data_IF_910964813753
#
_entry.id   IF_910964813753
#
_cell.length_a   1.000
_cell.length_b   1.000
_cell.length_c   1.000
_cell.angle_alpha   90.00
_cell.angle_beta   90.00
_cell.angle_gamma   90.00
#
_symmetry.space_group_name_H-M   'P 1'
#
loop_
_entity.id
_entity.type
_entity.pdbx_description
1 polymer ?
#
# COMPACT_ATOMS: atom_id res chain seq x y z
N UNK A 1 -8.13 -12.90 5.82
CA UNK A 1 -7.53 -11.63 5.38
C UNK A 1 -7.47 -11.26 6.79
N UNK A 2 -6.05 -11.26 6.85
CA UNK A 2 -5.61 -10.79 8.50
C UNK A 2 -5.55 -9.28 8.38
N UNK A 3 -6.06 -8.84 10.05
CA UNK A 3 -6.09 -7.35 10.31
C UNK A 3 -5.24 -6.72 10.88
N UNK A 4 -4.56 -5.40 10.69
CA UNK A 4 -3.13 -4.98 11.16
C UNK A 4 -3.82 -3.54 11.65
N UNK A 5 -3.05 -3.04 13.14
CA UNK A 5 -3.34 -1.63 13.41
C UNK A 5 -1.44 -1.29 13.72
N UNK A 6 -1.43 0.03 13.01
CA UNK A 6 -0.36 0.48 13.02
C UNK A 6 -0.30 2.02 12.64
N UNK A 7 0.49 3.15 13.53
CA UNK A 7 0.47 4.05 13.40
C UNK A 7 1.11 4.65 11.81
N UNK A 8 1.03 6.05 11.60
CA UNK A 8 0.50 6.58 10.54
C UNK A 8 1.94 6.24 9.77
N UNK A 9 3.07 6.62 10.70
CA UNK A 9 4.38 6.55 9.96
C UNK A 9 4.76 4.96 9.57
N UNK A 10 4.25 4.11 10.20
CA UNK A 10 4.85 2.69 9.79
C UNK A 10 3.45 2.28 8.84
N UNK A 11 2.57 2.76 8.77
CA UNK A 11 1.24 2.60 7.34
C UNK A 11 1.78 3.24 5.62
N UNK A 12 2.75 4.09 6.53
CA UNK A 12 2.85 5.35 5.50
C UNK A 12 4.47 4.58 4.81
N UNK A 13 5.41 4.21 5.61
CA UNK A 13 6.27 3.22 5.09
C UNK A 13 6.09 1.68 4.36
N UNK A 14 4.94 1.00 4.82
CA UNK A 14 4.25 -0.21 4.39
C UNK A 14 4.01 0.50 2.96
N UNK A 15 3.12 1.57 2.49
CA UNK A 15 3.13 1.56 1.17
C UNK A 15 4.19 1.89 0.45
N UNK A 16 5.37 2.57 0.85
CA UNK A 16 6.44 2.90 0.27
C UNK A 16 7.39 1.74 -0.06
N UNK A 17 6.98 0.63 0.29
CA UNK A 17 7.95 -0.74 0.38
C UNK A 17 6.90 -1.61 -0.16
N UNK A 18 6.12 -1.32 -0.41
CA UNK A 18 5.30 -2.05 -1.38
C UNK A 18 4.87 -1.53 -2.82
N UNK A 19 5.18 -0.38 -2.93
CA UNK A 19 5.47 0.95 -4.05
C UNK A 19 6.74 0.37 -4.40
N UNK A 20 8.27 0.55 -4.09
CA UNK A 20 9.31 0.13 -4.51
C UNK A 20 9.43 -1.66 -4.94
N UNK A 21 8.95 -2.37 -4.13
CA UNK A 21 8.76 -3.74 -4.92
C UNK A 21 8.25 -3.46 -6.17
N UNK A 22 6.90 -3.02 -6.33
CA UNK A 22 6.20 -3.04 -7.58
C UNK A 22 6.96 -2.93 -9.01
N UNK A 23 7.89 -1.42 -8.47
CA UNK A 23 9.07 -1.18 -9.08
C UNK A 23 10.39 -1.73 -9.19
N UNK A 24 10.52 -2.92 -8.69
CA UNK A 24 11.74 -3.90 -8.35
C UNK A 24 11.56 -4.66 -9.32
N UNK A 25 9.70 -5.17 -9.11
CA UNK A 25 9.58 -6.64 -9.45
C UNK A 25 8.53 -6.90 -10.71
N UNK A 26 9.49 -7.56 -11.70
CA UNK A 26 9.47 -8.21 -12.58
C UNK A 26 8.42 -9.45 -12.69
N UNK A 27 8.49 -9.99 -11.02
CA UNK A 27 7.30 -11.34 -11.37
C UNK A 27 6.32 -11.21 -11.41
N UNK A 28 6.03 -10.13 -11.27
CA UNK A 28 3.94 -9.89 -11.47
C UNK A 28 4.19 -9.85 -13.02
N UNK A 29 2.83 -10.81 -13.52
CA UNK A 29 2.69 -10.62 -15.37
C UNK A 29 1.80 -9.77 -15.92
N UNK A 30 2.16 -8.56 -14.80
CA UNK A 30 1.31 -7.61 -15.15
C UNK A 30 1.98 -6.59 -16.02
N UNK A 31 1.32 -6.25 -16.96
CA UNK A 31 1.44 -5.61 -18.51
C UNK A 31 1.92 -3.77 -18.00
N UNK A 32 2.83 -2.98 -18.43
CA UNK A 32 3.12 -1.88 -18.05
C UNK A 32 2.27 -1.20 -17.51
N UNK A 33 1.45 -1.13 -18.46
CA UNK A 33 -0.48 0.00 -17.85
C UNK A 33 -0.28 -0.45 -16.74
N UNK A 34 -1.26 -2.03 -15.95
CA UNK A 34 -0.90 -2.44 -15.09
C UNK A 34 -0.04 -1.97 -14.20
N UNK A 35 1.16 -1.60 -14.05
CA UNK A 35 2.36 -1.44 -12.85
C UNK A 35 1.71 -0.10 -12.75
N UNK A 36 1.59 0.62 -13.93
CA UNK A 36 1.61 2.10 -13.92
C UNK A 36 0.33 2.78 -13.06
N UNK A 37 -0.74 1.78 -13.15
CA UNK A 37 -2.07 2.10 -12.34
C UNK A 37 -1.68 1.48 -10.72
N UNK A 38 -1.28 0.45 -11.08
CA UNK A 38 -1.23 0.21 -9.07
C UNK A 38 -0.08 1.08 -8.86
N UNK A 39 1.23 1.62 -9.46
CA UNK A 39 1.84 2.69 -8.60
C UNK A 39 0.70 3.84 -8.68
N UNK A 40 0.00 4.56 -9.14
CA UNK A 40 -0.91 5.57 -9.60
C UNK A 40 -1.52 4.99 -8.11
N UNK A 41 -2.14 4.02 -7.90
CA UNK A 41 -2.86 3.88 -6.90
C UNK A 41 -2.58 3.92 -5.45
N UNK A 42 -1.35 3.49 -4.99
CA UNK A 42 -0.49 3.42 -3.97
C UNK A 42 0.32 4.70 -4.09
N UNK A 43 0.41 5.66 -4.94
CA UNK A 43 0.63 7.42 -4.76
C UNK A 43 -0.79 8.06 -3.96
N UNK A 44 -1.61 7.46 -4.31
CA UNK A 44 -2.80 8.22 -4.21
C UNK A 44 -3.14 7.95 -2.57
N UNK A 45 -2.79 6.99 -2.40
CA UNK A 45 -3.19 6.13 -1.10
C UNK A 45 -2.29 6.94 0.11
N UNK A 46 -0.99 6.86 -0.49
CA UNK A 46 0.18 7.10 0.36
C UNK A 46 -0.34 9.23 0.66
N UNK A 47 -0.74 9.80 -0.02
CA UNK A 47 -1.37 10.77 0.10
C UNK A 47 -2.34 10.98 1.12
N UNK A 48 -3.28 10.09 0.68
CA UNK A 48 -4.76 9.94 1.69
C UNK A 48 -4.14 9.64 3.33
N UNK A 49 -3.41 8.71 3.34
CA UNK A 49 -3.09 8.21 4.79
C UNK A 49 -1.86 9.51 5.38
N UNK A 50 -0.64 9.68 4.53
CA UNK A 50 -0.33 10.98 5.14
C UNK A 50 -1.11 12.44 5.68
N UNK A 51 -1.97 12.85 4.63
CA UNK A 51 -2.93 13.76 5.21
C UNK A 51 -4.03 13.44 5.96
N UNK A 52 -4.11 11.99 6.80
CA UNK A 52 -4.85 11.82 7.57
C UNK A 52 -6.67 11.59 7.52
N UNK A 53 -6.38 11.89 5.63
CA UNK A 53 -7.94 11.26 5.16
C UNK A 53 -8.62 10.13 5.01
N UNK A 54 -7.47 9.29 5.45
CA UNK A 54 -7.90 7.74 5.31
C UNK A 54 -7.14 6.84 6.36
N UNK A 55 -7.74 6.25 7.19
CA UNK A 55 -7.42 5.05 8.27
C UNK A 55 -7.64 3.80 7.89
N UNK A 56 -8.18 3.14 7.12
CA UNK A 56 -8.45 1.77 6.79
C UNK A 56 -8.48 1.86 4.99
N UNK A 57 -7.88 0.72 5.03
CA UNK A 57 -7.29 -0.11 3.48
C UNK A 57 -6.87 -1.43 3.52
N UNK A 58 -7.29 -1.85 2.10
CA UNK A 58 -6.27 -3.49 1.99
C UNK A 58 -5.13 -2.92 1.29
N UNK A 59 -4.03 -3.43 1.67
CA UNK A 59 -2.90 -3.78 1.22
C UNK A 59 -2.57 -5.11 -0.10
N UNK A 60 -2.40 -5.59 -0.96
CA UNK A 60 -2.25 -6.86 -1.33
C UNK A 60 -1.01 -7.06 -0.59
N UNK A 61 -0.17 -8.77 -0.68
CA UNK A 61 0.97 -9.37 0.06
C UNK A 61 0.79 -10.85 -0.48
N UNK A 62 1.69 -11.05 -0.55
CA UNK A 62 2.57 -12.41 -0.51
C UNK A 62 1.77 -13.21 -0.65
N UNK A 63 1.37 -13.33 0.62
CA UNK A 63 0.64 -14.23 1.36
C UNK A 63 -1.38 -14.03 1.26
N UNK A 64 -1.70 -12.89 0.31
CA UNK A 64 -3.07 -12.55 -0.09
C UNK A 64 -3.29 -10.86 0.28
N UNK A 65 -4.75 -10.72 1.25
CA UNK A 65 -4.89 -9.27 1.47
C UNK A 65 -5.01 -9.61 3.03
N UNK A 66 -3.93 -7.78 3.50
CA UNK A 66 -4.23 -7.69 4.65
C UNK A 66 -5.19 -5.93 4.56
N UNK A 67 -5.76 -5.93 6.07
CA UNK A 67 -6.26 -5.08 6.32
C UNK A 67 -5.89 -3.93 6.55
N UNK A 68 -5.49 -2.59 6.84
CA UNK A 68 -4.83 -2.00 8.00
C UNK A 68 -5.25 -0.97 8.53
N UNK A 69 -5.95 -0.90 9.43
CA UNK A 69 -5.81 0.07 10.71
C UNK A 69 -4.75 1.28 10.82
N UNK A 70 -5.11 2.78 10.55
CA UNK A 70 -4.29 3.45 10.86
C UNK A 70 -4.68 4.23 12.09
N UNK A 71 -3.82 4.07 13.01
CA UNK A 71 -3.95 4.79 14.94
C UNK A 71 -3.93 6.28 14.62
N UNK A 72 -4.48 6.93 15.19
CA UNK A 72 -3.67 8.05 15.51
C UNK A 72 -2.18 8.08 16.20
N UNK A 73 -1.57 8.71 16.07
CA UNK A 73 -0.22 8.50 17.08
C UNK A 73 -0.88 9.57 18.31
#
# INVERSE_FOLDING_TARGET
>A
MEEVFVSRSSAVARILTARQALLRDDAHELTAGEKAAQVERLDRLLFDVRAGRTCDFIMPTSNGEIRIFVTPD
#
